data_IF_650740379506
#
_entry.id   IF_650740379506
#
_cell.length_a   1.000
_cell.length_b   1.000
_cell.length_c   1.000
_cell.angle_alpha   90.00
_cell.angle_beta   90.00
_cell.angle_gamma   90.00
#
_symmetry.space_group_name_H-M   'P 1'
#
loop_
_entity.id
_entity.type
_entity.pdbx_description
1 polymer ?
#
# COMPACT_ATOMS: atom_id res chain seq x y z
N UNK A 1 0.80 24.96 -13.01
CA UNK A 1 1.76 23.55 -13.84
C UNK A 1 1.07 23.02 -14.46
N UNK A 2 2.01 22.82 -16.04
CA UNK A 2 1.49 22.41 -17.09
C UNK A 2 1.61 21.06 -16.91
N UNK A 3 0.66 20.07 -17.32
CA UNK A 3 0.70 18.57 -16.71
C UNK A 3 1.29 18.21 -18.38
N UNK A 4 2.00 17.48 -18.48
CA UNK A 4 3.18 16.99 -19.43
C UNK A 4 2.39 15.96 -20.15
N UNK A 5 2.38 15.61 -21.51
CA UNK A 5 1.49 15.31 -22.49
C UNK A 5 1.90 13.89 -22.16
N UNK A 6 0.88 12.80 -21.71
CA UNK A 6 1.46 11.47 -21.66
C UNK A 6 1.89 10.60 -23.20
N UNK A 7 3.11 10.18 -23.08
CA UNK A 7 3.58 9.43 -23.83
C UNK A 7 2.85 8.61 -24.87
N UNK A 8 3.23 8.86 -26.20
CA UNK A 8 2.47 7.95 -27.53
C UNK A 8 3.36 7.02 -27.54
N UNK A 9 2.95 6.36 -26.24
CA UNK A 9 3.69 4.60 -26.87
C UNK A 9 2.94 3.43 -25.46
N UNK A 10 3.55 2.33 -25.85
CA UNK A 10 2.91 1.24 -25.46
C UNK A 10 3.75 0.92 -24.34
N UNK A 11 3.01 0.33 -23.39
CA UNK A 11 3.53 -0.57 -22.01
C UNK A 11 3.06 -1.46 -21.59
N UNK A 12 4.57 -2.58 -20.90
CA UNK A 12 3.79 -3.93 -20.44
C UNK A 12 4.04 -3.68 -18.87
N UNK A 13 3.39 -4.05 -18.34
CA UNK A 13 3.37 -4.54 -16.58
C UNK A 13 3.76 -5.68 -16.19
N UNK A 14 4.47 -5.72 -15.59
CA UNK A 14 5.03 -7.06 -15.01
C UNK A 14 4.85 -7.24 -13.85
N UNK A 15 3.87 -7.99 -13.03
CA UNK A 15 3.64 -8.52 -11.63
C UNK A 15 4.89 -8.92 -10.68
N UNK A 16 5.26 -8.18 -9.92
CA UNK A 16 6.43 -8.00 -8.51
C UNK A 16 6.16 -9.68 -7.86
N UNK A 17 4.89 -10.26 -7.78
CA UNK A 17 4.68 -11.13 -7.31
C UNK A 17 4.37 -12.28 -7.60
N UNK A 18 3.96 -12.03 -9.07
CA UNK A 18 3.71 -13.68 -9.47
C UNK A 18 4.11 -13.64 -10.87
N UNK A 19 5.42 -12.83 -11.86
CA UNK A 19 6.00 -12.31 -12.75
C UNK A 19 5.22 -12.34 -14.14
N UNK A 20 4.03 -12.40 -13.47
CA UNK A 20 2.78 -12.10 -15.21
C UNK A 20 2.85 -11.01 -15.54
N UNK A 21 2.91 -10.93 -16.55
CA UNK A 21 2.88 -9.68 -17.94
C UNK A 21 1.21 -9.17 -18.65
N UNK A 22 1.44 -8.25 -18.41
CA UNK A 22 0.11 -7.61 -19.12
C UNK A 22 0.49 -6.42 -19.72
N UNK A 23 -0.45 -5.91 -20.97
CA UNK A 23 -0.27 -5.66 -22.37
C UNK A 23 -0.15 -6.02 -23.17
N UNK A 24 0.75 -5.43 -24.26
CA UNK A 24 0.79 -3.70 -24.15
C UNK A 24 0.32 -3.00 -24.16
N UNK A 25 -0.30 -1.60 -22.95
CA UNK A 25 -1.55 -0.60 -23.07
C UNK A 25 -0.92 0.68 -23.46
N UNK A 26 -1.60 1.31 -24.28
CA UNK A 26 -1.07 2.74 -23.58
C UNK A 26 -1.04 3.47 -22.29
N UNK A 27 -0.34 4.91 -22.26
CA UNK A 27 0.37 5.50 -21.23
C UNK A 27 -1.12 5.80 -20.22
N UNK A 28 -1.75 5.95 -21.01
CA UNK A 28 -3.39 6.13 -20.27
C UNK A 28 -3.75 5.63 -19.56
N UNK A 29 -3.89 4.28 -20.00
CA UNK A 29 -4.71 2.96 -19.75
C UNK A 29 -3.76 2.52 -18.08
N UNK A 30 -2.77 2.59 -18.47
CA UNK A 30 -1.28 2.54 -17.48
C UNK A 30 -1.20 2.74 -16.39
N UNK A 31 -1.87 4.59 -16.32
CA UNK A 31 -1.94 5.54 -15.34
C UNK A 31 -2.89 5.32 -14.69
N UNK A 32 -4.23 4.55 -15.33
CA UNK A 32 -5.29 4.01 -15.17
C UNK A 32 -5.44 3.24 -14.24
N UNK A 33 -4.57 2.44 -14.65
CA UNK A 33 -4.55 1.01 -13.76
C UNK A 33 -3.82 1.17 -12.06
N UNK A 34 -2.95 2.40 -12.27
CA UNK A 34 -2.19 3.09 -11.34
C UNK A 34 -3.21 3.43 -10.16
N UNK A 35 -3.47 4.39 -10.74
CA UNK A 35 -4.92 5.00 -10.01
C UNK A 35 -6.26 4.39 -9.20
N UNK A 36 -6.30 3.13 -9.98
CA UNK A 36 -7.45 2.21 -9.58
C UNK A 36 -6.81 0.81 -8.87
N UNK A 37 -5.28 1.03 -8.20
CA UNK A 37 -5.05 0.17 -7.05
C UNK A 37 -4.56 -0.90 -7.81
N UNK A 38 -4.22 -1.41 -9.52
CA UNK A 38 -3.69 -2.18 -9.88
C UNK A 38 -2.16 -2.41 -10.17
N UNK A 39 -1.51 -1.16 -10.36
CA UNK A 39 -0.10 -1.39 -9.94
C UNK A 39 0.58 -1.41 -8.61
N UNK A 40 1.27 -2.45 -7.89
CA UNK A 40 1.82 -2.35 -7.30
C UNK A 40 3.46 -1.59 -6.74
N UNK A 41 3.60 -1.22 -5.54
CA UNK A 41 4.95 -0.50 -6.19
C UNK A 41 6.00 -1.87 -5.87
N UNK A 42 5.58 -2.69 -5.96
CA UNK A 42 7.11 -3.55 -6.26
C UNK A 42 6.83 -3.96 -7.86
N UNK A 43 5.93 -3.68 -9.01
CA UNK A 43 6.02 -4.04 -9.87
C UNK A 43 7.00 -3.31 -11.15
N UNK A 44 6.78 -3.71 -11.85
CA UNK A 44 7.71 -3.30 -13.29
C UNK A 44 6.78 -2.69 -14.45
N UNK A 45 7.47 -2.17 -14.73
CA UNK A 45 6.92 -1.46 -16.40
C UNK A 45 7.84 -1.18 -17.49
N UNK A 46 7.90 -2.18 -18.41
CA UNK A 46 8.20 -1.97 -19.80
C UNK A 46 7.82 -1.35 -20.90
N UNK A 47 9.29 0.01 -21.42
CA UNK A 47 8.51 0.71 -22.94
C UNK A 47 9.09 -0.10 -24.03
N UNK A 48 9.99 -1.08 -23.98
CA UNK A 48 10.88 -0.85 -24.82
C UNK A 48 11.26 -2.28 -25.14
N UNK A 49 10.54 -3.40 -25.35
CA UNK A 49 11.02 -4.52 -25.16
C UNK A 49 11.84 -5.42 -24.48
N UNK A 50 12.13 -5.21 -23.18
CA UNK A 50 12.48 -5.88 -22.34
C UNK A 50 13.37 -5.16 -21.36
N UNK A 51 13.44 -3.29 -21.07
CA UNK A 51 14.25 -2.87 -20.20
C UNK A 51 13.13 -2.42 -18.92
N UNK A 52 12.17 -3.53 -18.47
CA UNK A 52 12.16 -3.46 -17.09
C UNK A 52 12.24 -2.37 -16.14
N UNK A 53 11.67 -1.99 -15.81
CA UNK A 53 11.82 -0.55 -14.67
C UNK A 53 10.90 -0.68 -13.47
N UNK A 54 11.15 -0.17 -12.13
CA UNK A 54 9.70 -0.05 -11.12
C UNK A 54 8.83 0.81 -11.54
N UNK A 55 7.83 0.38 -11.09
CA UNK A 55 6.57 1.15 -11.47
C UNK A 55 6.76 2.39 -10.48
N UNK A 56 7.11 2.52 -9.56
CA UNK A 56 7.67 4.17 -9.34
C UNK A 56 8.37 4.75 -9.80
N UNK A 57 9.29 4.60 -10.70
CA UNK A 57 10.23 5.43 -11.38
C UNK A 57 9.61 5.77 -12.52
N UNK A 58 8.38 5.54 -12.78
CA UNK A 58 7.47 5.79 -14.41
C UNK A 58 6.63 7.04 -13.81
N UNK A 59 7.46 8.68 -14.27
CA UNK A 59 7.11 9.02 -13.65
C UNK A 59 5.92 9.96 -14.12
N UNK A 60 5.02 9.31 -15.24
CA UNK A 60 3.45 9.69 -15.68
C UNK A 60 2.34 8.73 -14.68
N UNK A 61 2.76 8.05 -13.84
CA UNK A 61 2.31 6.77 -13.02
C UNK A 61 1.68 7.75 -11.94
N UNK A 62 2.50 8.83 -11.42
CA UNK A 62 2.25 9.82 -9.97
C UNK A 62 2.81 8.74 -9.31
N UNK A 63 2.82 7.96 -8.84
CA UNK A 63 3.66 7.38 -7.54
C UNK A 63 4.62 7.50 -6.63
N UNK A 64 4.17 9.08 -5.76
CA UNK A 64 4.12 9.71 -5.51
C UNK A 64 4.41 9.66 -3.72
N UNK A 65 3.49 8.68 -3.60
CA UNK A 65 3.17 8.60 -1.98
C UNK A 65 3.45 7.96 -1.28
N UNK A 66 3.36 7.88 -0.10
CA UNK A 66 3.64 6.61 1.03
C UNK A 66 2.90 6.92 2.21
N UNK A 67 1.78 6.06 2.53
CA UNK A 67 1.22 6.14 3.81
C UNK A 67 2.33 5.32 4.83
N UNK A 68 1.98 6.10 5.86
CA UNK A 68 2.43 5.55 7.12
C UNK A 68 1.25 4.83 8.04
N UNK A 69 1.25 3.91 8.70
CA UNK A 69 0.16 3.15 9.45
C UNK A 69 0.45 3.34 10.95
N UNK A 70 -0.11 3.28 11.68
CA UNK A 70 0.25 3.50 13.33
C UNK A 70 0.88 2.68 14.11
N UNK A 71 1.57 1.63 12.80
CA UNK A 71 2.48 0.65 13.58
C UNK A 71 3.69 1.27 13.20
N UNK A 72 3.93 2.26 12.64
CA UNK A 72 4.89 2.89 12.00
C UNK A 72 5.69 2.15 10.60
N UNK A 73 4.79 1.21 10.41
CA UNK A 73 5.46 0.57 8.70
C UNK A 73 4.69 1.66 7.81
N UNK A 74 5.28 1.67 6.93
CA UNK A 74 4.69 2.25 5.35
C UNK A 74 4.32 1.54 4.04
N UNK A 75 3.39 1.82 3.01
CA UNK A 75 3.35 0.99 2.33
C UNK A 75 3.14 2.39 1.10
N UNK A 76 3.85 1.82 -0.18
CA UNK A 76 3.79 3.12 -0.84
C UNK A 76 5.38 2.86 -1.49
N UNK A 77 5.92 3.89 -2.51
CA UNK A 77 5.26 4.63 -3.53
C UNK A 77 3.92 3.97 -4.23
N UNK A 78 3.20 4.79 -4.37
CA UNK A 78 1.68 5.00 -4.67
C UNK A 78 0.88 6.06 -5.36
N UNK A 79 -0.34 6.00 -5.81
CA UNK A 79 -1.09 7.08 -6.24
C UNK A 79 -2.27 7.64 -5.03
N UNK A 80 -2.61 8.94 -5.25
CA UNK A 80 -4.04 8.81 -4.79
C UNK A 80 -5.28 8.55 -4.96
N UNK A 81 -4.94 7.55 -5.92
CA UNK A 81 -6.34 6.56 -6.52
C UNK A 81 -6.08 5.43 -5.43
N UNK A 82 -4.72 4.69 -5.65
CA UNK A 82 -4.87 3.40 -4.78
C UNK A 82 -4.82 3.98 -2.92
N UNK A 83 -4.40 4.81 -2.76
CA UNK A 83 -4.76 5.90 -1.05
C UNK A 83 -6.41 6.04 -0.90
N UNK A 84 -7.06 6.37 -2.19
CA UNK A 84 -8.32 5.80 -1.54
C UNK A 84 -9.31 4.90 -1.56
N UNK A 85 -8.63 3.95 -2.53
CA UNK A 85 -8.73 2.24 -2.46
C UNK A 85 -8.73 1.92 -1.00
N UNK A 86 -7.71 2.06 -0.29
CA UNK A 86 -7.02 1.73 0.98
C UNK A 86 -7.91 2.14 2.09
N UNK A 87 -8.34 3.61 2.01
CA UNK A 87 -9.24 3.81 3.26
C UNK A 87 -10.72 3.28 3.21
N UNK A 88 -11.23 3.58 1.33
CA UNK A 88 -11.99 2.31 1.18
C UNK A 88 -12.35 0.95 1.88
N UNK A 89 -11.46 0.22 1.91
CA UNK A 89 -11.52 -1.22 2.21
C UNK A 89 -11.09 -1.02 3.64
N UNK A 90 -10.70 0.17 4.55
CA UNK A 90 -10.84 0.45 5.72
C UNK A 90 -9.24 -0.50 6.32
N UNK A 91 -8.33 -0.21 5.45
CA UNK A 91 -6.26 -0.67 5.91
C UNK A 91 -6.14 0.13 6.28
N UNK A 92 -6.24 1.51 6.43
CA UNK A 92 -5.81 3.20 6.67
C UNK A 92 -7.24 3.37 6.99
N UNK A 93 -6.91 5.03 7.87
CA UNK A 93 -8.43 5.71 8.68
C UNK A 93 -7.43 7.22 7.95
N UNK A 94 -8.39 8.40 7.93
CA UNK A 94 -8.22 9.38 7.23
C UNK A 94 -7.32 10.37 8.24
N UNK A 95 -6.62 9.96 9.02
CA UNK A 95 -5.64 10.50 10.06
C UNK A 95 -4.24 10.35 9.48
N UNK A 96 -4.61 8.90 8.71
CA UNK A 96 -3.38 8.26 8.90
C UNK A 96 -2.26 9.51 7.91
N UNK A 97 -1.18 9.44 8.65
CA UNK A 97 0.21 10.29 8.09
C UNK A 97 0.42 9.79 6.49
N UNK A 98 0.54 10.97 5.46
CA UNK A 98 0.59 10.22 4.24
C UNK A 98 2.11 11.59 4.04
N UNK A 99 3.17 10.66 2.90
CA UNK A 99 4.06 11.16 2.86
C UNK A 99 4.32 11.41 1.67
N UNK A 100 4.60 13.11 0.71
CA UNK A 100 4.94 13.03 -0.62
C UNK A 100 5.98 13.25 -1.01
N UNK A 101 7.10 12.00 -1.63
CA UNK A 101 8.17 11.57 -1.79
C UNK A 101 9.19 12.46 -1.87
N UNK A 102 8.61 12.86 -3.21
CA UNK A 102 9.12 14.60 -3.97
C UNK A 102 9.33 15.87 -3.16
N UNK A 103 8.11 16.01 -2.61
CA UNK A 103 7.64 17.38 -2.07
C UNK A 103 8.63 17.18 -1.00
N UNK A 104 8.73 15.41 -0.19
CA UNK A 104 9.13 15.82 1.38
C UNK A 104 8.30 16.47 2.64
N UNK A 105 6.69 16.23 2.03
CA UNK A 105 5.87 17.21 2.62
C UNK A 105 4.74 15.67 3.06
N UNK A 106 4.84 15.97 4.72
CA UNK A 106 3.81 14.89 5.19
C UNK A 106 2.07 15.77 5.47
N UNK A 107 1.40 14.89 5.31
CA UNK A 107 -0.23 15.44 5.47
C UNK A 107 -1.28 14.30 5.60
N UNK A 108 -2.18 14.64 6.55
CA UNK A 108 -3.37 13.83 6.93
C UNK A 108 -3.96 13.37 5.91
N UNK A 109 -4.26 11.77 5.83
CA UNK A 109 -4.60 11.32 4.31
C UNK A 109 -6.13 11.69 3.53
N UNK A 110 -6.98 12.50 4.63
CA UNK A 110 -8.27 12.69 4.64
C UNK A 110 -7.71 14.42 3.68
N UNK A 111 -6.60 15.32 4.17
CA UNK A 111 -6.28 16.55 3.69
C UNK A 111 -6.03 16.21 1.95
N UNK A 112 -4.85 14.83 1.76
CA UNK A 112 -4.76 14.82 0.52
C UNK A 112 -5.64 14.20 -0.58
N UNK A 113 -6.39 13.25 -0.25
CA UNK A 113 -7.98 12.77 -1.14
C UNK A 113 -8.60 14.23 -1.30
N UNK A 114 -8.91 15.11 -0.22
CA UNK A 114 -10.18 16.72 -0.45
C UNK A 114 -8.76 16.97 -1.43
N UNK A 115 -7.40 17.22 -1.39
CA UNK A 115 -6.89 17.97 -2.34
C UNK A 115 -6.62 17.80 -3.55
N UNK A 116 -7.10 16.40 -4.18
CA UNK A 116 -6.92 15.97 -5.47
C UNK A 116 -8.61 15.69 -5.89
N UNK A 117 -9.53 15.80 -4.97
CA UNK A 117 -11.28 15.83 -5.42
C UNK A 117 -11.20 17.42 -5.77
N UNK A 118 -10.65 18.41 -5.30
CA UNK A 118 -10.62 19.86 -5.79
C UNK A 118 -10.02 20.40 -6.88
N UNK A 119 -9.21 19.36 -7.42
CA UNK A 119 -8.88 19.44 -8.83
C UNK A 119 -9.86 18.73 -9.79
N UNK A 120 -10.38 20.14 -11.16
CA UNK A 120 -10.95 19.73 -11.75
C UNK A 120 -10.09 18.19 -12.81
N UNK A 121 -10.99 17.16 -12.44
CA UNK A 121 -10.88 16.32 -13.48
C UNK A 121 -11.58 15.66 -14.06
N UNK A 122 -11.83 15.45 -15.64
CA UNK A 122 -12.95 15.46 -16.95
C UNK A 122 -13.44 13.96 -16.31
N UNK A 123 -14.74 14.07 -16.31
CA UNK A 123 -15.82 13.04 -15.92
C UNK A 123 -15.07 11.49 -16.35
N UNK A 124 -15.07 10.89 -15.54
CA UNK A 124 -14.18 9.34 -15.86
C UNK A 124 -15.59 8.65 -16.72
N UNK A 125 -15.67 8.05 -17.78
CA UNK A 125 -16.06 6.62 -17.59
C UNK A 125 -15.74 5.69 -17.27
N UNK A 126 -16.53 4.60 -17.00
CA UNK A 126 -16.14 3.74 -16.11
C UNK A 126 -14.67 3.06 -16.02
N UNK A 127 -14.09 2.33 -15.37
CA UNK A 127 -12.10 1.80 -15.38
C UNK A 127 -12.65 0.94 -16.41
N UNK A 128 -11.80 0.54 -17.24
CA UNK A 128 -11.77 -1.03 -18.36
C UNK A 128 -11.33 -1.66 -17.57
N UNK A 129 -12.36 -2.65 -17.63
CA UNK A 129 -11.95 -4.01 -16.68
C UNK A 129 -10.93 -4.21 -17.18
N UNK A 130 -10.39 -5.21 -15.50
CA UNK A 130 -8.77 -5.44 -15.64
C UNK A 130 -8.64 -6.43 -16.73
N UNK A 131 -7.31 -6.71 -17.51
CA UNK A 131 -6.98 -7.22 -18.53
C UNK A 131 -6.72 -8.58 -17.83
N UNK A 132 -7.65 -9.29 -18.51
CA UNK A 132 -7.25 -10.97 -18.53
C UNK A 132 -5.83 -11.18 -19.00
N UNK A 133 -5.09 -12.32 -18.33
CA UNK A 133 -3.95 -12.99 -19.03
C UNK A 133 -5.02 -13.70 -20.32
N UNK A 134 -4.23 -14.22 -21.42
CA UNK A 134 -4.61 -14.52 -22.15
C UNK A 134 -4.64 -16.13 -21.79
N UNK A 135 -6.26 -16.08 -22.17
CA UNK A 135 -7.09 -17.27 -21.94
C UNK A 135 -7.76 -17.80 -21.33
N UNK A 136 -9.36 -17.77 -20.89
CA UNK A 136 -10.45 -18.35 -20.90
C UNK A 136 -11.45 -18.72 -19.20
N UNK A 137 -12.36 -18.11 -19.57
CA UNK A 137 -13.52 -18.37 -18.67
C UNK A 137 -13.30 -18.51 -16.97
N UNK A 138 -13.91 -17.29 -16.37
CA UNK A 138 -14.78 -17.35 -15.00
C UNK A 138 -15.04 -16.01 -14.98
N UNK A 139 -15.65 -15.61 -14.59
CA UNK A 139 -15.50 -14.16 -13.66
C UNK A 139 -14.69 -13.50 -13.11
N UNK A 140 -14.42 -12.23 -12.96
CA UNK A 140 -13.61 -12.18 -12.01
C UNK A 140 -14.32 -10.69 -11.02
N UNK A 141 -13.81 -11.34 -9.81
CA UNK A 141 -13.92 -10.29 -8.56
C UNK A 141 -12.89 -9.27 -9.06
N UNK A 142 -13.24 -7.98 -9.03
CA UNK A 142 -12.22 -7.03 -9.31
C UNK A 142 -11.36 -7.01 -8.41
N UNK A 143 -10.17 -8.13 -8.19
CA UNK A 143 -9.02 -7.86 -7.32
C UNK A 143 -8.22 -6.67 -7.60
N UNK A 144 -7.46 -5.49 -6.55
CA UNK A 144 -7.25 -4.36 -6.50
C UNK A 144 -5.39 -5.02 -6.09
N UNK A 145 -4.69 -5.57 -6.49
CA UNK A 145 -3.44 -6.70 -6.35
C UNK A 145 -2.78 -5.23 -5.76
N UNK A 146 -2.38 -3.61 -5.54
CA UNK A 146 -1.83 -3.06 -4.72
C UNK A 146 -2.84 -2.90 -3.24
N UNK A 147 -3.96 -3.24 -2.75
CA UNK A 147 -5.23 -3.50 -1.95
C UNK A 147 -4.52 -4.65 -1.09
N UNK A 148 -4.25 -5.70 -1.60
CA UNK A 148 -4.23 -7.00 -1.25
C UNK A 148 -2.90 -7.21 -0.60
N UNK A 149 -1.58 -6.90 -1.84
CA UNK A 149 -0.82 -6.52 -0.64
C UNK A 149 -0.39 -5.61 -0.01
N UNK A 150 -1.06 -4.56 0.23
CA UNK A 150 -1.49 -3.52 1.53
C UNK A 150 -1.55 -4.11 3.05
N UNK A 151 -2.55 -5.27 2.32
CA UNK A 151 -3.05 -6.06 3.47
C UNK A 151 -2.49 -7.20 4.11
N UNK A 152 -1.67 -8.08 3.42
CA UNK A 152 -0.65 -8.93 3.83
C UNK A 152 0.30 -8.31 4.20
N UNK A 153 1.02 -7.25 3.93
CA UNK A 153 2.29 -6.43 4.82
C UNK A 153 1.32 -6.34 6.05
N UNK A 154 0.47 -5.43 5.92
CA UNK A 154 -0.41 -5.23 7.18
C UNK A 154 -0.45 -6.32 8.32
N UNK A 155 -1.12 -7.43 7.93
CA UNK A 155 -1.36 -9.22 8.52
C UNK A 155 0.15 -9.51 8.96
N UNK A 156 0.89 -9.11 8.35
CA UNK A 156 2.52 -10.20 8.43
C UNK A 156 3.06 -9.06 9.80
N UNK A 157 2.97 -7.47 9.77
CA UNK A 157 3.32 -7.05 10.89
C UNK A 157 2.12 -7.23 12.43
N UNK A 158 1.38 -7.22 11.88
CA UNK A 158 0.13 -7.26 13.06
C UNK A 158 0.54 -9.14 14.03
N UNK A 159 0.84 -9.88 13.11
CA UNK A 159 1.49 -11.38 13.53
C UNK A 159 2.63 -10.99 14.40
N UNK A 160 3.80 -10.52 13.96
CA UNK A 160 4.70 -10.05 14.48
C UNK A 160 4.59 -9.10 16.04
N UNK A 161 4.11 -8.13 16.10
CA UNK A 161 3.56 -7.09 16.67
C UNK A 161 2.71 -7.84 17.89
N UNK A 162 1.92 -9.18 18.05
CA UNK A 162 1.46 -9.76 18.46
C UNK A 162 1.93 -10.66 19.31
N UNK A 163 3.62 -11.31 18.69
CA UNK A 163 4.50 -12.21 18.94
C UNK A 163 5.32 -11.40 19.87
N UNK A 164 5.24 -10.22 19.79
CA UNK A 164 6.31 -9.55 21.15
C UNK A 164 5.48 -9.25 21.78
N UNK A 165 3.97 -8.44 21.82
CA UNK A 165 3.39 -8.28 22.98
C UNK A 165 3.23 -9.50 23.89
N UNK A 166 2.69 -11.22 23.42
CA UNK A 166 2.76 -12.02 24.13
C UNK A 166 4.27 -12.33 24.63
N UNK A 167 5.34 -12.00 24.37
CA UNK A 167 6.41 -12.58 24.84
C UNK A 167 6.56 -10.99 26.11
N UNK A 168 6.29 -10.03 26.17
CA UNK A 168 6.51 -9.23 27.30
C UNK A 168 5.42 -9.28 28.44
N UNK A 169 4.82 -9.46 27.91
CA UNK A 169 3.10 -10.27 29.02
C UNK A 169 3.55 -11.31 29.70
N UNK A 170 4.25 -12.76 29.42
CA UNK A 170 4.70 -13.49 29.94
C UNK A 170 6.28 -13.11 31.01
N UNK A 171 7.13 -12.27 30.17
CA UNK A 171 7.56 -11.71 31.39
C UNK A 171 7.41 -10.99 32.54
N UNK A 172 6.48 -10.05 32.16
CA UNK A 172 5.69 -9.62 33.13
C UNK A 172 5.12 -10.16 34.37
N UNK A 173 5.02 -11.22 33.87
CA UNK A 173 3.64 -12.26 34.82
C UNK A 173 5.10 -13.26 35.71
N UNK A 174 6.09 -13.37 34.70
CA UNK A 174 7.08 -13.81 35.62
C UNK A 174 7.89 -13.18 36.84
N UNK A 175 8.01 -11.61 36.32
CA UNK A 175 8.43 -10.24 37.22
C UNK A 175 7.41 -10.67 38.70
N UNK A 176 6.24 -9.98 37.70
CA UNK A 176 5.03 -10.58 38.88
C UNK A 176 5.18 -11.06 40.02
N UNK A 177 4.78 -12.48 39.91
CA UNK A 177 4.99 -13.88 40.07
C UNK A 177 6.38 -13.97 41.39
N UNK A 178 7.72 -13.47 41.22
CA UNK A 178 8.57 -13.50 41.65
C UNK A 178 8.74 -12.46 42.69
N UNK A 179 8.53 -11.00 42.53
CA UNK A 179 8.11 -10.34 43.87
C UNK A 179 6.90 -10.75 44.71
N UNK A 180 6.21 -11.14 44.00
CA UNK A 180 5.09 -11.76 45.35
C UNK A 180 5.37 -12.74 46.15
N UNK A 181 6.08 -13.72 45.72
CA UNK A 181 6.81 -14.85 46.09
C UNK A 181 7.88 -14.14 47.36
N UNK A 182 8.74 -13.47 46.94
CA UNK A 182 9.67 -12.54 48.12
C UNK A 182 9.08 -11.40 48.88
N UNK A 183 8.06 -10.97 48.67
CA UNK A 183 6.87 -10.38 49.44
C UNK A 183 6.38 -11.34 50.76
N UNK A 184 6.09 -12.58 50.10
CA UNK A 184 5.59 -13.38 51.20
C UNK A 184 6.48 -14.08 52.17
N UNK A 185 8.02 -14.21 51.60
CA UNK A 185 8.96 -14.86 52.11
C UNK A 185 9.50 -13.79 53.58
N UNK A 186 9.52 -11.85 52.67
CA UNK A 186 9.90 -10.78 53.79
C UNK A 186 8.78 -10.93 55.16
N UNK A 187 7.68 -11.07 54.70
CA UNK A 187 6.67 -10.97 55.95
C UNK A 187 6.28 -12.53 56.40
N UNK A 188 6.88 -13.37 56.12
CA UNK A 188 7.09 -14.78 57.51
C UNK A 188 8.44 -14.27 58.03
N UNK A 189 9.22 -13.80 57.78
CA UNK A 189 10.53 -13.69 58.43
C UNK A 189 10.69 -12.49 59.58
N UNK A 190 9.41 -11.87 59.54
CA UNK A 190 9.18 -10.44 60.52
C UNK A 190 7.95 -11.12 61.86
N UNK A 191 7.79 -12.38 61.59
CA UNK A 191 6.72 -12.73 62.76
C UNK A 191 7.56 -13.98 63.68
#
# INVERSE_FOLDING_TARGET
MEKQPLPDKQFRLKKGEDESIFGPVNATTLKEWAESAQVAPIDFVDETDEQWKPAPSIEFLEMVYEVKFPDGTSYGPTTVGTLRELLKESIITEDASVNHLVKKHSSPLGAVIAAADFEPKPRRETPAPPPQPVETNGTPIVAHPAVEMAKDQRIRQLEEDLRILRKEHDELLQKYRKLNQQLVEAKAVKK
#
